data_IF_383943870148
#
_entry.id   IF_383943870148
#
_cell.length_a   1.000
_cell.length_b   1.000
_cell.length_c   1.000
_cell.angle_alpha   90.00
_cell.angle_beta   90.00
_cell.angle_gamma   90.00
#
_symmetry.space_group_name_H-M   'P 1'
#
loop_
_entity.id
_entity.type
_entity.pdbx_description
1 polymer ?
#
# COMPACT_ATOMS: atom_id res chain seq x y z
N UNK A 1 -2.67 4.94 -13.84
CA UNK A 1 -2.74 5.00 -12.21
C UNK A 1 -3.38 4.07 -11.70
N UNK A 2 -4.48 3.93 -11.60
CA UNK A 2 -5.45 3.08 -11.15
C UNK A 2 -4.73 1.04 -11.01
N UNK A 3 -4.43 1.06 -12.39
CA UNK A 3 -3.71 -0.09 -12.48
C UNK A 3 -2.55 -0.20 -11.79
N UNK A 4 -1.63 0.33 -11.26
CA UNK A 4 -0.60 0.79 -10.68
C UNK A 4 -0.79 -0.14 -9.61
N UNK A 5 -1.88 1.10 -8.79
CA UNK A 5 -1.82 1.15 -7.53
C UNK A 5 -2.98 -0.35 -6.85
N UNK A 6 -3.87 -0.72 -7.65
CA UNK A 6 -4.14 -1.73 -7.64
C UNK A 6 -3.00 -3.08 -7.59
N UNK A 7 -2.43 -3.10 -8.70
CA UNK A 7 -1.24 -3.81 -8.61
C UNK A 7 -0.53 -4.04 -7.39
N UNK A 8 -0.17 -2.32 -6.87
CA UNK A 8 0.80 -2.15 -6.24
C UNK A 8 0.10 -3.06 -4.34
N UNK A 9 -1.35 -2.94 -4.49
CA UNK A 9 -1.87 -3.38 -2.84
C UNK A 9 -2.45 -4.95 -3.23
N UNK A 10 -2.73 -5.31 -4.69
CA UNK A 10 -2.92 -6.52 -4.78
C UNK A 10 -2.02 -7.86 -4.66
N UNK A 11 -0.69 -7.32 -5.39
CA UNK A 11 0.25 -8.56 -6.32
C UNK A 11 1.68 -7.68 -5.31
N UNK A 12 2.06 -8.96 -4.51
CA UNK A 12 3.14 -7.92 -3.96
C UNK A 12 4.54 -7.71 -4.58
N UNK A 13 4.52 -7.88 -5.90
CA UNK A 13 5.42 -7.75 -6.71
C UNK A 13 5.88 -6.26 -7.22
N UNK A 14 4.76 -5.41 -6.70
CA UNK A 14 5.22 -3.72 -6.93
C UNK A 14 5.54 -3.17 -6.13
N UNK A 15 5.96 -3.65 -5.03
CA UNK A 15 6.44 -3.31 -4.01
C UNK A 15 7.66 -2.46 -3.82
N UNK A 16 8.39 -2.22 -5.29
CA UNK A 16 9.42 -1.24 -5.57
C UNK A 16 8.98 0.23 -6.25
N UNK A 17 7.39 -0.16 -6.17
CA UNK A 17 7.14 1.70 -6.35
C UNK A 17 6.33 2.01 -5.33
N UNK A 18 6.92 3.56 -5.69
CA UNK A 18 6.57 4.27 -4.28
C UNK A 18 5.38 5.24 -4.65
N UNK A 19 4.07 4.72 -4.11
CA UNK A 19 3.43 4.65 -4.41
C UNK A 19 2.27 6.11 -4.00
N UNK A 20 2.98 6.34 -2.64
CA UNK A 20 2.77 8.03 -1.69
C UNK A 20 3.02 8.91 -2.85
N UNK A 21 4.23 9.11 -3.12
CA UNK A 21 5.30 10.25 -4.08
C UNK A 21 4.09 9.77 -5.20
N UNK A 22 3.47 9.12 -5.54
CA UNK A 22 2.62 8.72 -7.37
C UNK A 22 1.34 9.47 -6.76
N UNK A 23 0.62 9.33 -5.54
CA UNK A 23 -0.78 9.57 -5.17
C UNK A 23 -0.44 11.52 -4.81
N UNK A 24 0.67 11.83 -4.61
CA UNK A 24 0.87 13.63 -4.41
C UNK A 24 0.72 13.66 -5.62
N UNK A 25 1.89 13.41 -6.44
CA UNK A 25 2.09 13.92 -7.44
C UNK A 25 0.97 13.83 -8.55
N UNK A 26 0.30 12.84 -8.77
CA UNK A 26 -1.37 13.14 -9.43
C UNK A 26 -2.12 14.01 -8.79
N UNK A 27 -2.04 14.00 -7.67
CA UNK A 27 -2.67 15.35 -7.02
C UNK A 27 -2.87 16.86 -7.41
N UNK A 28 -1.30 17.20 -7.47
CA UNK A 28 -0.58 18.44 -7.99
C UNK A 28 -0.93 18.42 -9.62
N UNK A 29 -0.66 17.30 -10.53
CA UNK A 29 -0.95 16.90 -11.58
C UNK A 29 -2.11 17.95 -12.15
N UNK A 30 -2.77 16.88 -11.37
CA UNK A 30 -4.56 17.30 -11.39
C UNK A 30 -5.05 18.58 -10.76
N UNK A 31 -4.66 19.52 -10.19
CA UNK A 31 -4.63 21.11 -10.25
C UNK A 31 -4.31 21.81 -11.56
N UNK A 32 -2.56 21.64 -11.75
CA UNK A 32 -2.61 22.03 -12.75
C UNK A 32 -2.75 21.64 -14.27
N UNK A 33 -3.98 20.89 -14.55
CA UNK A 33 -4.37 20.57 -15.91
C UNK A 33 -5.66 20.68 -15.75
N UNK A 34 -6.52 21.25 -16.60
CA UNK A 34 -8.05 21.53 -16.83
C UNK A 34 -8.48 20.61 -16.83
N UNK A 35 -8.19 19.45 -17.68
CA UNK A 35 -8.49 18.57 -18.36
C UNK A 35 -8.42 17.23 -17.41
N UNK A 36 -8.15 16.99 -15.90
CA UNK A 36 -8.23 16.22 -15.29
C UNK A 36 -9.07 16.98 -13.84
N UNK A 37 -10.71 16.00 -14.01
CA UNK A 37 -11.31 15.87 -12.92
C UNK A 37 -10.69 15.29 -11.49
N UNK A 38 -10.92 15.83 -10.81
CA UNK A 38 -10.39 15.32 -9.63
C UNK A 38 -11.36 14.27 -8.62
N UNK A 39 -12.72 14.82 -8.82
CA UNK A 39 -13.49 13.76 -8.04
C UNK A 39 -13.25 11.98 -8.65
N UNK A 40 -13.04 11.94 -10.31
CA UNK A 40 -12.71 10.88 -10.62
C UNK A 40 -11.88 10.48 -10.16
N UNK A 41 -10.48 10.87 -10.31
CA UNK A 41 -8.94 10.68 -10.08
C UNK A 41 -9.26 9.86 -8.45
N UNK A 42 -9.98 10.82 -7.83
CA UNK A 42 -9.75 9.93 -6.37
C UNK A 42 -10.58 9.05 -6.11
N UNK A 43 -11.93 9.05 -6.78
CA UNK A 43 -12.54 7.65 -7.14
C UNK A 43 -11.88 6.64 -7.46
N UNK A 44 -11.05 6.48 -8.78
CA UNK A 44 -10.38 5.49 -8.90
C UNK A 44 -9.41 5.43 -8.13
N UNK A 45 -8.30 5.91 -7.50
CA UNK A 45 -7.64 6.10 -6.90
C UNK A 45 -7.94 4.94 -5.58
N UNK A 46 -9.15 5.75 -4.74
CA UNK A 46 -10.02 4.93 -3.85
C UNK A 46 -10.55 3.45 -4.49
N UNK A 47 -10.74 3.00 -5.16
CA UNK A 47 -11.52 2.04 -5.70
C UNK A 47 -10.14 0.81 -5.96
N UNK A 48 -9.22 0.83 -6.85
CA UNK A 48 -7.70 0.73 -7.27
C UNK A 48 -7.00 -0.08 -5.58
N UNK A 49 -7.20 0.69 -5.07
CA UNK A 49 -6.30 0.73 -3.64
C UNK A 49 -7.84 -0.49 -2.59
N UNK A 50 -9.03 -0.17 -2.88
CA UNK A 50 -9.57 -0.81 -2.06
C UNK A 50 -9.76 -2.50 -2.38
N UNK A 51 -9.93 -2.85 -3.70
CA UNK A 51 -9.99 -3.38 -4.56
C UNK A 51 -8.49 -4.70 -4.15
N UNK A 52 -7.76 -3.86 -3.91
CA UNK A 52 -6.48 -4.40 -4.23
C UNK A 52 -6.59 -5.39 -3.22
N UNK A 53 -6.59 -4.56 -1.67
CA UNK A 53 -7.05 -5.08 -0.57
C UNK A 53 -7.98 -6.15 -0.46
N UNK A 54 -8.90 -6.61 -0.71
CA UNK A 54 -9.81 -7.22 -1.31
C UNK A 54 -9.06 -8.74 -1.67
N UNK A 55 -8.36 -8.24 -2.82
CA UNK A 55 -7.53 -9.28 -3.24
C UNK A 55 -6.93 -10.09 -2.68
N UNK A 56 -5.96 -9.25 -2.25
CA UNK A 56 -4.54 -9.71 -1.13
C UNK A 56 -5.35 -10.56 0.23
N UNK A 57 -6.24 -10.09 1.04
CA UNK A 57 -7.01 -10.78 1.85
C UNK A 57 -7.43 -12.14 1.52
N UNK A 58 -7.76 -12.12 -0.32
CA UNK A 58 -8.84 -12.95 -0.34
C UNK A 58 -7.86 -14.24 -0.61
N UNK A 59 -6.27 -14.02 -1.32
CA UNK A 59 -5.46 -14.35 -1.70
C UNK A 59 -4.86 -15.26 -0.35
N UNK A 60 -4.54 -14.38 0.52
CA UNK A 60 -4.06 -15.00 1.86
C UNK A 60 -4.79 -15.99 2.30
N UNK A 61 -6.28 -15.65 2.52
CA UNK A 61 -7.19 -16.44 3.09
C UNK A 61 -7.49 -17.81 2.57
N UNK A 62 -7.73 -18.18 1.24
CA UNK A 62 -7.60 -19.17 0.75
C UNK A 62 -6.08 -19.66 0.56
N UNK A 63 -5.08 -19.42 -0.44
CA UNK A 63 -4.08 -19.60 -1.01
C UNK A 63 -3.28 -19.71 0.19
N UNK A 64 -2.56 -18.61 1.18
CA UNK A 64 -1.50 -18.48 2.27
C UNK A 64 -1.90 -19.57 3.00
N UNK A 65 -3.13 -19.55 3.54
CA UNK A 65 -3.09 -20.00 4.83
C UNK A 65 -3.49 -21.48 4.55
N UNK A 66 -3.73 -22.09 3.54
CA UNK A 66 -3.84 -23.37 2.97
C UNK A 66 -2.67 -24.06 2.65
N UNK A 67 -1.23 -23.45 2.23
CA UNK A 67 -0.20 -23.37 2.20
C UNK A 67 0.44 -23.83 3.55
N UNK A 68 0.30 -22.93 4.24
CA UNK A 68 1.36 -22.96 5.60
C UNK A 68 0.47 -23.72 5.89
N UNK A 69 -0.50 -24.28 6.67
CA UNK A 69 -1.15 -25.28 7.26
C UNK A 69 -0.84 -26.72 6.46
N UNK A 70 -0.71 -26.80 5.68
CA UNK A 70 0.10 -28.03 4.68
C UNK A 70 1.10 -28.20 5.23
N UNK A 71 2.11 -27.29 5.18
CA UNK A 71 4.06 -26.63 5.05
C UNK A 71 4.12 -27.76 6.58
N UNK A 72 3.13 -27.63 7.68
CA UNK A 72 3.63 -28.39 9.06
C UNK A 72 4.65 -27.93 9.94
N UNK A 73 5.69 -26.99 9.20
CA UNK A 73 6.57 -26.16 9.76
C UNK A 73 6.58 -25.11 11.11
N UNK A 74 7.24 -25.62 11.78
CA UNK A 74 6.90 -24.90 13.15
C UNK A 74 7.08 -23.26 13.25
N UNK A 75 7.69 -22.45 12.20
CA UNK A 75 8.40 -21.76 12.23
C UNK A 75 6.87 -20.77 11.33
N UNK A 76 6.22 -21.31 10.41
CA UNK A 76 5.14 -20.52 9.90
C UNK A 76 3.45 -20.73 10.92
N UNK A 77 3.58 -21.93 11.22
CA UNK A 77 2.64 -21.97 12.76
C UNK A 77 2.77 -20.88 13.50
N UNK A 78 3.72 -20.94 14.14
CA UNK A 78 4.53 -19.71 15.06
C UNK A 78 3.76 -18.23 14.60
N UNK A 79 4.64 -17.59 13.31
CA UNK A 79 4.05 -16.89 12.73
C UNK A 79 2.28 -16.52 12.31
N UNK A 80 1.46 -17.62 12.11
CA UNK A 80 0.21 -17.52 12.00
C UNK A 80 -0.12 -17.20 13.76
N UNK A 81 0.01 -18.36 14.27
CA UNK A 81 -0.64 -17.50 16.02
C UNK A 81 -0.19 -16.19 16.62
N UNK A 82 0.92 -15.73 15.69
CA UNK A 82 1.28 -14.65 16.58
C UNK A 82 0.46 -12.81 15.34
N UNK A 83 0.27 -13.74 14.39
CA UNK A 83 -0.72 -12.59 13.15
C UNK A 83 -2.07 -12.59 14.04
N UNK A 84 -2.64 -13.87 14.30
CA UNK A 84 -3.64 -13.84 15.15
C UNK A 84 -4.08 -13.10 16.37
N UNK A 85 -2.96 -13.38 17.52
CA UNK A 85 -3.22 -12.95 18.34
C UNK A 85 -3.04 -10.86 18.04
N UNK A 86 -2.00 -10.78 17.35
CA UNK A 86 -1.95 -9.32 16.88
C UNK A 86 -3.36 -8.99 16.63
N UNK A 87 -3.92 -9.20 15.53
CA UNK A 87 -5.03 -8.68 15.33
C UNK A 87 -6.45 -9.40 16.01
N UNK A 88 -6.22 -10.13 17.00
CA UNK A 88 -7.61 -10.28 18.20
C UNK A 88 -7.18 -8.67 18.81
N UNK A 89 -6.10 -8.53 19.33
CA UNK A 89 -5.65 -7.07 19.98
C UNK A 89 -5.50 -6.07 19.44
N UNK A 90 -5.29 -5.63 18.39
CA UNK A 90 -5.38 -4.16 17.87
C UNK A 90 -6.57 -4.22 16.99
N UNK A 91 -7.08 -5.10 16.30
CA UNK A 91 -7.88 -5.50 15.48
C UNK A 91 -8.33 -4.43 14.31
N UNK A 92 -9.24 -3.85 14.20
CA UNK A 92 -9.98 -3.05 13.31
C UNK A 92 -8.90 -1.49 12.83
N UNK A 93 -8.33 -1.50 13.78
CA UNK A 93 -7.33 0.02 14.07
C UNK A 93 -5.96 -0.82 13.17
N UNK A 94 -5.69 -1.88 13.58
CA UNK A 94 -4.29 -2.74 13.00
C UNK A 94 -4.30 -2.19 11.34
N UNK A 95 -5.34 -2.80 10.94
CA UNK A 95 -5.55 -2.60 9.09
C UNK A 95 -5.60 -0.98 8.80
N UNK A 96 -6.17 -0.21 9.52
CA UNK A 96 -6.03 1.63 9.22
C UNK A 96 -4.34 1.44 9.13
N UNK A 97 -4.43 1.41 10.50
CA UNK A 97 -2.82 2.48 10.80
C UNK A 97 -1.58 1.79 9.58
N UNK A 98 -1.76 0.56 9.59
CA UNK A 98 -0.92 -0.46 9.03
C UNK A 98 -0.68 0.28 7.62
N UNK A 99 -1.72 0.85 6.85
CA UNK A 99 -1.79 1.36 5.76
C UNK A 99 -1.04 2.46 5.81
N UNK A 100 -0.44 3.62 6.39
CA UNK A 100 0.58 4.70 6.59
C UNK A 100 2.15 4.36 7.19
N UNK A 101 1.79 2.82 6.98
CA UNK A 101 3.61 2.35 6.72
C UNK A 101 3.76 1.77 5.87
N UNK A 102 4.76 2.08 4.42
CA UNK A 102 4.67 1.68 2.85
C UNK A 102 4.88 0.26 3.12
N UNK A 103 5.99 -0.29 4.26
CA UNK A 103 6.29 -1.69 4.16
C UNK A 103 5.22 -2.76 4.57
N UNK A 104 4.16 -2.44 5.18
CA UNK A 104 3.26 -2.81 6.34
C UNK A 104 2.22 -2.95 5.00
N UNK A 105 1.57 -1.87 4.86
CA UNK A 105 0.49 -1.90 4.08
C UNK A 105 0.14 -3.14 2.93
N UNK A 106 1.31 -3.07 2.41
CA UNK A 106 1.57 -4.88 1.16
C UNK A 106 0.97 -5.83 1.85
N UNK A 107 1.52 -6.22 3.03
CA UNK A 107 1.43 -7.79 3.85
C UNK A 107 0.62 -7.64 4.76
N UNK A 108 -0.50 -6.65 5.17
CA UNK A 108 -1.53 -6.90 5.87
C UNK A 108 -2.64 -7.37 5.33
N UNK A 109 -3.16 -6.90 3.81
CA UNK A 109 -4.08 -7.80 3.35
C UNK A 109 -4.23 -9.47 3.72
N UNK A 110 -2.73 -9.95 2.79
CA UNK A 110 -2.80 -11.38 3.46
C UNK A 110 -2.82 -11.63 4.37
N UNK A 111 -1.89 -11.31 5.26
CA UNK A 111 -1.53 -11.45 6.70
C UNK A 111 -3.11 -11.62 7.17
N UNK A 112 -3.89 -10.67 7.16
CA UNK A 112 -5.54 -10.38 7.97
C UNK A 112 -6.61 -11.76 7.35
N UNK A 113 -6.15 -12.40 6.29
CA UNK A 113 -6.83 -13.39 5.58
C UNK A 113 -6.06 -14.57 6.36
N UNK A 114 -4.82 -14.85 5.99
CA UNK A 114 -4.36 -16.21 6.63
C UNK A 114 -4.75 -16.08 8.36
N UNK A 115 -4.63 -15.38 8.69
CA UNK A 115 -5.04 -15.14 10.35
C UNK A 115 -6.87 -15.42 10.05
N UNK A 116 -7.84 -15.46 9.76
CA UNK A 116 -8.92 -15.50 9.92
C UNK A 116 -9.76 -14.25 10.33
N UNK A 117 -9.46 -13.15 10.20
CA UNK A 117 -10.15 -12.17 10.55
C UNK A 117 -11.12 -12.04 9.94
N UNK A 118 -12.41 -11.23 10.87
CA UNK A 118 -13.82 -11.27 10.51
C UNK A 118 -13.79 -10.60 9.10
N UNK A 119 -14.29 -10.78 8.18
CA UNK A 119 -13.96 -10.28 7.01
C UNK A 119 -14.79 -8.64 6.92
N UNK A 120 -15.67 -8.58 7.65
CA UNK A 120 -17.20 -7.45 7.62
C UNK A 120 -15.24 -6.41 8.53
N UNK A 121 -14.59 -6.71 9.64
CA UNK A 121 -14.02 -5.82 10.30
C UNK A 121 -13.10 -5.47 9.06
N UNK A 122 -12.32 -6.48 8.42
CA UNK A 122 -11.32 -6.09 7.78
C UNK A 122 -12.00 -5.32 5.93
N UNK A 123 -13.09 -5.59 5.60
CA UNK A 123 -13.78 -4.74 4.23
C UNK A 123 -13.50 -2.78 5.27
N UNK A 124 -14.38 -2.51 6.26
CA UNK A 124 -14.80 -1.15 6.71
C UNK A 124 -13.18 -0.73 7.06
N UNK A 125 -12.67 -1.62 7.66
CA UNK A 125 -11.03 -0.76 8.17
C UNK A 125 -10.01 -0.26 6.52
N UNK A 126 -10.36 -1.76 5.71
CA UNK A 126 -9.60 -1.37 4.50
C UNK A 126 -9.84 -0.14 4.00
N UNK A 127 -11.42 -0.02 3.45
CA UNK A 127 -12.43 0.63 3.17
C UNK A 127 -11.87 2.37 3.72
N UNK A 128 -11.96 2.05 4.87
CA UNK A 128 -11.35 3.57 5.73
C UNK A 128 -10.20 3.92 5.21
N UNK A 129 -8.92 3.39 5.40
CA UNK A 129 -7.77 3.27 5.26
C UNK A 129 -7.46 3.46 4.19
N UNK A 130 -7.81 2.85 2.90
CA UNK A 130 -8.33 3.47 1.67
C UNK A 130 -8.55 4.65 1.00
N UNK A 131 -9.70 5.36 1.70
CA UNK A 131 -10.34 6.66 1.98
C UNK A 131 -8.86 7.62 2.52
N UNK A 132 -9.09 7.37 3.80
CA UNK A 132 -8.16 8.19 4.39
C UNK A 132 -6.60 8.82 3.76
N UNK A 133 -5.96 7.39 3.66
CA UNK A 133 -4.63 7.57 2.82
C UNK A 133 -4.69 7.84 1.16
N UNK A 134 -5.66 7.24 0.45
CA UNK A 134 -5.40 7.26 -0.84
C UNK A 134 -6.31 9.02 -1.47
N UNK A 135 -7.15 9.22 -0.76
CA UNK A 135 -7.98 10.57 -1.08
C UNK A 135 -7.70 12.08 -0.44
N UNK A 136 -6.60 11.05 0.39
CA UNK A 136 -5.98 12.29 1.67
C UNK A 136 -4.69 13.08 0.81
N UNK A 137 -3.99 11.69 0.28
CA UNK A 137 -2.61 12.23 0.22
C UNK A 137 -2.78 12.91 -1.16
N UNK A 138 -3.80 12.38 -2.25
CA UNK A 138 -3.54 13.01 -3.53
C UNK A 138 -4.57 14.33 -3.06
N UNK A 139 -5.42 14.99 -2.62
CA UNK A 139 -5.84 16.09 -2.29
C UNK A 139 -4.95 17.15 -1.07
N UNK A 140 -3.93 16.18 -0.79
CA UNK A 140 -2.46 17.26 -0.28
C UNK A 140 -2.31 17.73 -1.28
N UNK A 141 -1.76 16.95 -2.69
CA UNK A 141 -1.21 17.35 -3.71
C UNK A 141 -1.98 18.08 -4.47
N UNK A 142 -3.56 17.93 -4.60
CA UNK A 142 -3.84 19.12 -5.53
C UNK A 142 -4.19 20.39 -4.37
N UNK A 143 -4.24 20.46 -3.22
CA UNK A 143 -4.48 21.98 -2.64
C UNK A 143 -2.89 22.22 -2.20
N UNK A 144 -1.89 21.57 -2.36
CA UNK A 144 -0.33 22.25 -2.51
C UNK A 144 -0.40 22.99 -3.59
N UNK A 145 -0.90 23.42 -5.17
CA UNK A 145 -0.28 24.22 -5.82
C UNK A 145 -0.99 24.88 -5.42
N UNK A 146 -1.95 25.36 -4.46
CA UNK A 146 -2.47 26.87 -3.96
C UNK A 146 -1.19 27.83 -3.43
N UNK A 147 -0.05 26.73 -2.94
CA UNK A 147 1.17 27.66 -2.25
C UNK A 147 1.81 28.24 -3.31
N UNK A 148 2.12 29.66 -3.57
CA UNK A 148 2.75 29.72 -4.27
C UNK A 148 4.18 29.55 -4.76
N UNK A 149 5.23 29.13 -3.42
CA UNK A 149 6.27 28.27 -4.16
C UNK A 149 6.42 26.86 -4.58
N UNK A 150 5.60 26.27 -4.32
CA UNK A 150 5.13 25.25 -4.82
C UNK A 150 4.57 25.26 -6.02
N UNK A 151 3.88 26.02 -6.37
CA UNK A 151 3.68 26.04 -7.75
C UNK A 151 4.76 26.64 -8.66
N UNK A 152 5.65 27.46 -8.45
CA UNK A 152 6.51 27.97 -8.83
C UNK A 152 8.10 27.06 -9.00
N UNK A 153 7.95 25.82 -7.91
CA UNK A 153 8.62 24.61 -8.21
C UNK A 153 8.62 23.44 -8.25
N UNK A 154 7.13 23.39 -8.69
CA UNK A 154 5.98 21.77 -8.58
C UNK A 154 6.88 21.12 -9.40
N UNK A 155 7.84 21.01 -10.55
CA UNK A 155 8.32 20.47 -11.62
C UNK A 155 9.58 19.73 -10.68
N UNK A 156 10.35 20.76 -9.76
CA UNK A 156 11.53 20.25 -9.04
C UNK A 156 10.87 19.35 -7.98
N UNK A 157 9.81 19.54 -7.42
CA UNK A 157 9.36 19.19 -6.35
C UNK A 157 8.85 17.33 -6.97
N UNK A 158 8.14 17.42 -8.22
CA UNK A 158 8.22 16.22 -8.82
C UNK A 158 9.40 15.48 -8.94
N UNK A 159 10.43 15.92 -9.57
CA UNK A 159 12.00 15.65 -10.01
C UNK A 159 12.56 14.76 -8.46
N UNK A 160 12.22 15.61 -7.72
CA UNK A 160 12.71 15.28 -6.51
C UNK A 160 12.24 14.07 -5.27
N UNK A 161 10.70 13.66 -5.87
CA UNK A 161 10.16 12.62 -5.26
C UNK A 161 10.58 11.29 -6.57
N UNK A 162 10.78 11.76 -7.74
CA UNK A 162 10.92 10.75 -8.62
C UNK A 162 12.38 10.28 -8.34
N UNK A 163 13.54 10.87 -8.41
CA UNK A 163 14.67 10.86 -7.94
C UNK A 163 15.20 9.71 -6.49
N UNK A 164 14.17 10.29 -5.47
CA UNK A 164 14.19 9.96 -3.83
C UNK A 164 13.27 8.29 -4.05
N UNK A 165 12.26 8.10 -5.10
CA UNK A 165 12.11 6.74 -5.55
C UNK A 165 13.07 5.96 -6.44
N UNK A 166 13.67 6.74 -7.22
CA UNK A 166 14.61 5.52 -7.79
C UNK A 166 15.69 5.18 -7.20
N UNK A 167 16.45 6.15 -5.91
CA UNK A 167 17.14 5.90 -5.59
C UNK A 167 16.94 5.16 -4.47
N UNK A 168 15.89 5.11 -3.64
CA UNK A 168 15.10 4.18 -2.69
C UNK A 168 14.91 2.61 -3.06
N UNK A 169 14.58 2.55 -4.20
CA UNK A 169 14.05 1.34 -5.08
C UNK A 169 16.03 0.39 -5.85
N UNK A 170 16.78 1.44 -6.00
CA UNK A 170 18.04 1.24 -6.47
C UNK A 170 18.45 0.26 -5.02
N UNK A 171 18.44 1.62 -3.71
CA UNK A 171 19.54 1.05 -2.55
C UNK A 171 18.84 -0.56 -2.05
N UNK A 172 17.45 -0.80 -2.12
CA UNK A 172 16.92 -1.44 -2.10
C UNK A 172 17.04 -2.77 -2.80
N UNK A 173 17.32 -2.90 -3.97
CA UNK A 173 18.02 -3.61 -4.84
C UNK A 173 19.50 -4.19 -4.60
N UNK A 174 20.16 -3.11 -4.25
CA UNK A 174 21.64 -3.67 -3.76
C UNK A 174 21.87 -4.18 -2.17
N UNK A 175 20.55 -3.73 -0.85
CA UNK A 175 20.90 -4.68 -0.18
C UNK A 175 19.99 -6.15 -0.67
N UNK A 176 19.43 -6.10 -1.43
CA UNK A 176 19.06 -7.50 -2.04
C UNK A 176 19.99 -8.57 -2.02
N UNK A 177 20.90 -7.99 -3.05
CA UNK A 177 22.01 -8.34 -3.81
C UNK A 177 23.00 -9.40 -2.53
N UNK A 178 23.20 -8.39 -1.41
CA UNK A 178 24.28 -8.07 -0.31
C UNK A 178 24.02 -8.93 0.90
N UNK A 179 23.09 -9.75 1.24
CA UNK A 179 22.61 -10.67 1.26
C UNK A 179 23.01 -12.20 0.68
N UNK A 180 23.98 -12.58 1.73
CA UNK A 180 24.77 -13.64 0.98
C UNK A 180 23.91 -15.02 1.63
N UNK A 181 23.78 -15.76 0.49
CA UNK A 181 22.49 -17.15 1.07
C UNK A 181 23.16 -17.91 1.90
N UNK A 182 22.34 -17.85 2.91
CA UNK A 182 23.21 -18.29 4.14
C UNK A 182 22.95 -19.83 4.09
N UNK A 183 24.05 -20.67 3.18
CA UNK A 183 23.85 -22.02 2.98
C UNK A 183 23.89 -23.25 4.45
N UNK A 184 23.06 -23.01 4.85
CA UNK A 184 22.75 -24.66 6.06
C UNK A 184 21.58 -25.17 5.88
#
# INVERSE_FOLDING_TARGET
>A
MGVIIFLETGVLVAFFIPGDSLLFFAGLVAASTENVNILLLVSIIFLAAFMGDQVGFALGRTVGRSYLEKSKRPGFLKMIARAERFYERYGWWAVVFARFYPWIRTFVPPIAGISKMNYYRFLTASALGAFVWGVGMTMLGYYAVQFPWIDENSKLIALFFIVLSLVSGFVNYLRLRRSPQSKS
#
